data_IF_984542659389
#
_entry.id   IF_984542659389
#
_cell.length_a   1.000
_cell.length_b   1.000
_cell.length_c   1.000
_cell.angle_alpha   90.00
_cell.angle_beta   90.00
_cell.angle_gamma   90.00
#
_symmetry.space_group_name_H-M   'P 1'
#
loop_
_entity.id
_entity.type
_entity.pdbx_description
1 polymer ?
#
# COMPACT_ATOMS: atom_id res chain seq x y z
N UNK A 1 35.53 14.31 25.86
CA UNK A 1 34.81 14.72 24.68
C UNK A 1 34.79 13.64 23.48
N UNK A 2 35.98 13.32 23.08
CA UNK A 2 35.78 12.21 21.88
C UNK A 2 35.74 10.91 22.48
N UNK A 3 35.95 10.21 23.72
CA UNK A 3 34.96 8.92 24.49
C UNK A 3 33.62 9.25 24.82
N UNK A 4 32.54 10.50 25.18
CA UNK A 4 31.57 10.62 25.07
C UNK A 4 30.98 10.69 23.16
N UNK A 5 31.40 11.34 22.66
CA UNK A 5 31.08 11.54 21.10
C UNK A 5 30.91 9.85 20.67
N UNK A 6 31.89 8.82 21.01
CA UNK A 6 31.83 7.53 20.64
C UNK A 6 31.07 7.13 21.43
N UNK A 7 31.01 6.95 22.27
CA UNK A 7 29.70 6.43 23.24
C UNK A 7 28.33 6.64 22.58
N UNK A 8 28.22 8.26 22.46
CA UNK A 8 27.17 8.25 21.35
C UNK A 8 26.34 8.20 20.28
N UNK A 9 27.64 7.93 19.71
CA UNK A 9 27.29 7.30 18.04
C UNK A 9 27.34 6.08 18.43
N UNK A 10 27.48 4.86 18.85
CA UNK A 10 27.62 3.92 19.42
C UNK A 10 26.03 3.26 20.05
N UNK A 11 25.67 4.79 20.88
CA UNK A 11 24.33 4.29 21.80
C UNK A 11 23.48 4.46 20.51
N UNK A 12 23.70 5.82 19.86
CA UNK A 12 22.68 5.58 18.82
C UNK A 12 22.82 4.77 17.42
N UNK A 13 23.66 4.37 17.27
CA UNK A 13 23.90 3.17 16.47
C UNK A 13 23.22 1.18 16.49
N UNK A 14 23.15 1.69 17.82
CA UNK A 14 22.49 0.39 18.70
C UNK A 14 20.97 0.88 19.14
N UNK A 15 20.30 1.72 18.68
CA UNK A 15 18.76 1.61 18.58
C UNK A 15 18.96 0.83 17.55
N UNK A 16 18.67 -0.11 17.40
CA UNK A 16 17.94 -1.45 16.81
C UNK A 16 16.94 -1.27 16.52
N UNK A 17 16.95 -1.25 15.32
CA UNK A 17 15.13 -1.23 14.54
C UNK A 17 14.29 -1.83 15.42
N UNK A 18 13.23 -1.20 15.76
CA UNK A 18 12.61 -1.79 16.69
C UNK A 18 11.55 -2.64 15.92
N UNK A 19 11.89 -4.34 15.57
CA UNK A 19 11.58 -5.36 15.39
C UNK A 19 10.11 -6.16 16.19
N UNK A 20 9.10 -5.51 16.05
CA UNK A 20 7.95 -6.22 17.43
C UNK A 20 8.16 -7.68 17.46
N UNK A 21 8.14 -8.51 18.46
CA UNK A 21 8.60 -9.85 18.03
C UNK A 21 7.23 -10.45 18.43
N UNK A 22 6.46 -11.38 17.21
CA UNK A 22 5.05 -11.78 16.75
C UNK A 22 4.93 -13.19 17.57
N UNK A 23 3.56 -13.52 17.74
CA UNK A 23 3.56 -14.60 18.34
C UNK A 23 3.82 -15.64 17.72
N UNK A 24 4.16 -15.32 16.37
CA UNK A 24 4.76 -16.84 15.47
C UNK A 24 5.12 -16.43 14.48
N UNK A 25 6.34 -16.75 14.50
CA UNK A 25 7.24 -15.98 13.17
C UNK A 25 7.01 -16.59 11.80
N UNK A 26 5.91 -15.69 11.09
CA UNK A 26 5.37 -15.75 10.04
C UNK A 26 5.98 -15.22 8.97
N UNK A 27 6.25 -16.22 7.95
CA UNK A 27 7.27 -15.40 6.63
C UNK A 27 6.34 -15.15 4.82
N UNK A 28 6.75 -13.56 5.37
CA UNK A 28 5.63 -13.10 3.86
C UNK A 28 6.41 -13.94 2.46
N UNK A 29 7.90 -14.24 2.55
CA UNK A 29 8.80 -14.83 1.64
C UNK A 29 8.15 -16.08 1.42
N UNK A 30 7.81 -17.12 2.41
CA UNK A 30 7.35 -18.37 1.81
C UNK A 30 5.98 -18.21 1.11
N UNK A 31 5.39 -17.21 1.70
CA UNK A 31 3.85 -17.15 1.21
C UNK A 31 3.66 -16.77 0.44
N UNK A 32 4.09 -15.30 -0.21
CA UNK A 32 3.93 -14.49 -1.07
C UNK A 32 5.10 -14.84 -2.09
N UNK A 33 6.28 -14.92 -1.44
CA UNK A 33 7.24 -14.79 -2.53
C UNK A 33 7.62 -16.14 -3.33
N UNK A 34 7.65 -17.52 -2.24
CA UNK A 34 8.35 -18.45 -3.05
C UNK A 34 6.88 -19.35 -3.56
N UNK A 35 5.57 -19.40 -2.95
CA UNK A 35 4.62 -20.16 -3.21
C UNK A 35 3.62 -19.03 -3.82
N UNK A 36 4.19 -17.69 -4.19
CA UNK A 36 3.47 -16.84 -5.51
C UNK A 36 1.25 -16.63 -4.56
N UNK A 37 1.52 -16.91 -3.54
CA UNK A 37 0.36 -16.70 -2.76
C UNK A 37 -0.33 -14.86 -2.92
N UNK A 38 -1.22 -15.13 -3.73
CA UNK A 38 -1.82 -13.40 -3.95
C UNK A 38 -1.71 -12.36 -2.87
N UNK A 39 -1.46 -11.32 -2.58
CA UNK A 39 -1.42 -10.52 -1.43
C UNK A 39 -2.89 -10.75 -1.10
N UNK A 40 -4.19 -10.59 -1.77
CA UNK A 40 -5.34 -10.28 -1.72
C UNK A 40 -6.08 -11.52 -1.07
N UNK A 41 -5.48 -12.99 -0.93
CA UNK A 41 -5.93 -13.81 -0.69
C UNK A 41 -5.73 -13.78 0.83
N UNK A 42 -5.23 -13.23 1.66
CA UNK A 42 -4.61 -13.15 3.34
C UNK A 42 -5.47 -11.97 3.45
N UNK A 43 -4.82 -11.00 2.95
CA UNK A 43 -5.71 -9.67 3.24
C UNK A 43 -7.08 -8.98 2.02
N UNK A 44 -8.01 -10.22 2.27
CA UNK A 44 -9.38 -10.32 1.43
C UNK A 44 -10.02 -8.60 1.91
N UNK A 45 -9.69 -7.66 2.70
CA UNK A 45 -10.52 -6.85 2.63
C UNK A 45 -10.15 -5.22 2.23
N UNK A 46 -8.82 -5.48 1.82
CA UNK A 46 -8.25 -4.47 0.97
C UNK A 46 -8.50 -3.28 0.32
N UNK A 47 -9.31 -4.19 -0.64
CA UNK A 47 -10.09 -3.54 -1.99
C UNK A 47 -11.53 -3.15 -1.54
N UNK A 48 -12.45 -3.25 -0.08
CA UNK A 48 -13.84 -3.32 0.38
C UNK A 48 -13.87 -2.48 1.54
N UNK A 49 -12.66 -2.34 2.54
CA UNK A 49 -12.31 -1.52 3.58
C UNK A 49 -11.81 -0.77 3.78
N UNK A 50 -11.78 -0.07 4.78
CA UNK A 50 -10.82 1.07 5.07
C UNK A 50 -9.35 0.75 5.36
N UNK A 51 -9.50 -0.52 6.40
CA UNK A 51 -8.70 -1.51 7.13
C UNK A 51 -8.26 -3.10 5.65
N UNK A 52 -6.99 -3.07 5.84
CA UNK A 52 -6.81 -3.94 5.00
C UNK A 52 -7.47 -5.81 5.43
N UNK A 53 -7.28 -5.35 6.83
CA UNK A 53 -7.71 -6.76 8.02
C UNK A 53 -6.13 -7.48 8.42
N UNK A 54 -6.56 -8.24 9.29
CA UNK A 54 -5.11 -9.51 9.46
C UNK A 54 -6.01 -10.69 9.02
N UNK A 55 -5.55 -11.62 8.55
CA UNK A 55 -6.30 -12.87 8.08
C UNK A 55 -6.69 -13.49 9.75
N UNK A 56 -7.80 -13.81 9.80
CA UNK A 56 -7.87 -14.73 11.01
C UNK A 56 -7.21 -16.39 10.64
N UNK A 57 -7.54 -16.92 11.79
CA UNK A 57 -6.44 -18.65 11.82
C UNK A 57 -7.37 -19.19 11.44
N UNK A 58 -8.86 -19.30 11.13
CA UNK A 58 -9.56 -19.98 9.65
C UNK A 58 -8.56 -19.81 8.21
N UNK A 59 -7.90 -18.82 8.10
CA UNK A 59 -7.50 -18.61 6.90
C UNK A 59 -5.88 -19.28 6.75
N UNK A 60 -5.33 -19.08 7.15
CA UNK A 60 -4.14 -20.46 7.74
C UNK A 60 -4.57 -21.61 7.90
N UNK A 61 -5.38 -22.34 8.70
CA UNK A 61 -6.34 -23.69 8.39
C UNK A 61 -6.51 -23.67 7.39
N UNK A 62 -7.13 -23.17 6.22
CA UNK A 62 -7.44 -23.43 5.25
C UNK A 62 -6.45 -24.91 4.12
N UNK A 63 -5.26 -24.08 4.47
CA UNK A 63 -3.88 -24.81 3.90
C UNK A 63 -3.54 -25.62 5.04
N UNK A 64 -2.94 -25.33 6.08
CA UNK A 64 -2.00 -25.55 7.35
C UNK A 64 -3.01 -27.11 7.29
N UNK A 65 -4.59 -27.14 7.50
CA UNK A 65 -4.59 -28.75 8.04
C UNK A 65 -4.69 -29.67 7.31
N UNK A 66 -3.40 -29.44 6.18
CA UNK A 66 -3.20 -30.10 4.44
C UNK A 66 -1.58 -30.31 4.47
N UNK A 67 -0.99 -28.71 4.79
CA UNK A 67 -0.12 -28.54 5.14
C UNK A 67 1.25 -28.53 5.74
N UNK A 68 1.63 -29.18 6.28
CA UNK A 68 2.78 -29.18 7.52
C UNK A 68 4.04 -28.37 7.15
N UNK A 69 4.75 -28.19 8.19
CA UNK A 69 5.53 -27.52 8.30
C UNK A 69 7.09 -28.43 8.50
N UNK A 70 6.68 -30.01 7.95
CA UNK A 70 7.66 -30.66 8.23
C UNK A 70 8.87 -30.84 7.41
N UNK A 71 8.93 -31.11 7.29
CA UNK A 71 10.57 -30.86 6.03
C UNK A 71 11.28 -32.94 6.54
N UNK A 72 11.09 -33.09 5.15
CA UNK A 72 11.82 -34.75 4.94
C UNK A 72 13.27 -34.38 4.03
N UNK A 73 14.38 -34.54 5.29
CA UNK A 73 15.98 -34.29 4.63
C UNK A 73 16.01 -35.45 3.34
N UNK A 74 15.12 -35.99 3.38
CA UNK A 74 15.31 -37.01 2.05
C UNK A 74 14.44 -36.79 0.47
N UNK A 75 13.70 -35.64 0.99
CA UNK A 75 12.47 -34.83 0.33
C UNK A 75 12.94 -33.91 -0.68
N UNK A 76 13.92 -34.17 -1.71
CA UNK A 76 14.62 -33.15 -2.54
C UNK A 76 13.73 -32.03 -3.38
N UNK A 77 12.82 -32.47 -3.03
CA UNK A 77 10.96 -31.49 -3.99
C UNK A 77 10.74 -30.37 -2.94
N UNK A 78 11.47 -30.16 -1.99
CA UNK A 78 10.80 -29.04 -0.76
C UNK A 78 12.43 -28.27 -0.21
N UNK A 79 13.38 -28.10 -1.36
CA UNK A 79 14.24 -26.86 -1.38
C UNK A 79 13.84 -26.14 -2.17
N UNK A 80 13.10 -25.00 -1.39
CA UNK A 80 12.75 -24.11 -2.56
C UNK A 80 14.21 -23.20 -2.91
N UNK A 81 13.51 -22.45 -4.69
CA UNK A 81 14.44 -21.51 -4.52
C UNK A 81 13.31 -20.18 -4.65
N UNK A 82 14.32 -19.29 -4.53
CA UNK A 82 13.95 -17.99 -4.40
C UNK A 82 15.13 -17.00 -4.21
N UNK A 83 14.94 -16.02 -5.98
CA UNK A 83 15.47 -14.81 -5.93
C UNK A 83 17.27 -15.79 -5.76
N UNK A 84 17.53 -17.13 -6.63
CA UNK A 84 18.70 -17.80 -6.56
C UNK A 84 19.33 -18.06 -5.08
N UNK A 85 18.29 -18.08 -4.01
CA UNK A 85 18.63 -18.31 -2.75
C UNK A 85 18.05 -20.03 -2.20
N UNK A 86 18.63 -20.83 -2.21
CA UNK A 86 17.82 -22.12 -1.41
C UNK A 86 17.32 -21.96 -0.15
N UNK A 87 16.16 -22.35 -0.31
CA UNK A 87 15.81 -22.32 1.30
C UNK A 87 15.38 -23.62 1.67
N UNK A 88 16.38 -23.73 2.89
CA UNK A 88 16.12 -24.66 3.63
C UNK A 88 15.12 -24.75 4.98
N UNK A 89 14.16 -25.64 4.69
CA UNK A 89 12.82 -25.51 5.67
C UNK A 89 13.63 -26.24 7.37
N UNK A 90 14.47 -27.00 6.96
CA UNK A 90 15.18 -27.82 8.51
C UNK A 90 15.83 -26.65 9.14
N UNK A 91 16.83 -25.71 8.30
CA UNK A 91 17.92 -24.53 8.78
C UNK A 91 17.48 -23.05 8.63
N UNK A 92 16.13 -22.98 8.59
CA UNK A 92 15.60 -21.33 7.91
C UNK A 92 16.42 -20.40 8.94
N UNK A 93 16.89 -19.61 8.35
CA UNK A 93 17.06 -18.56 9.16
C UNK A 93 16.29 -17.59 8.88
N UNK A 94 15.14 -17.30 9.76
CA UNK A 94 14.44 -16.21 9.83
C UNK A 94 15.36 -15.17 9.74
N UNK A 95 15.14 -14.06 9.49
CA UNK A 95 15.64 -12.43 8.78
C UNK A 95 17.39 -12.93 8.61
N UNK A 96 18.23 -14.06 8.33
CA UNK A 96 19.28 -14.20 8.31
C UNK A 96 19.90 -14.90 9.93
N UNK A 97 19.27 -14.10 10.74
CA UNK A 97 19.72 -14.06 12.58
C UNK A 97 19.23 -15.25 12.98
N UNK A 98 18.29 -15.32 13.12
CA UNK A 98 17.42 -16.41 14.20
C UNK A 98 17.21 -17.79 13.30
N UNK A 99 17.58 -19.13 14.04
CA UNK A 99 16.69 -19.97 13.18
C UNK A 99 15.42 -20.38 13.99
N UNK A 100 14.85 -20.97 13.37
CA UNK A 100 12.99 -21.39 13.26
C UNK A 100 13.08 -22.31 13.07
N UNK A 101 12.19 -23.28 13.51
CA UNK A 101 11.84 -24.38 13.15
C UNK A 101 9.93 -24.67 12.64
N UNK A 102 9.94 -24.59 11.44
CA UNK A 102 8.69 -24.04 10.97
C UNK A 102 7.59 -25.48 11.52
N UNK A 103 7.36 -26.80 11.90
CA UNK A 103 6.89 -27.47 12.75
C UNK A 103 6.37 -27.26 14.11
N UNK A 104 7.21 -26.52 14.95
CA UNK A 104 7.01 -25.49 15.96
C UNK A 104 5.70 -24.55 15.19
N UNK A 105 6.54 -23.64 14.70
CA UNK A 105 5.45 -22.64 14.53
C UNK A 105 3.75 -22.57 13.90
N UNK A 106 4.18 -24.03 13.29
CA UNK A 106 2.81 -24.99 12.93
C UNK A 106 1.83 -24.96 14.52
N UNK A 107 2.66 -25.86 15.08
CA UNK A 107 2.31 -25.80 16.40
C UNK A 107 1.49 -25.00 17.66
N UNK A 108 2.24 -23.85 16.91
CA UNK A 108 1.64 -22.74 17.66
C UNK A 108 0.28 -22.22 16.93
N UNK A 109 0.11 -22.03 15.50
CA UNK A 109 -1.08 -22.12 14.71
C UNK A 109 -2.26 -23.14 15.34
N UNK A 110 -1.58 -24.47 15.32
CA UNK A 110 -2.57 -25.63 15.57
C UNK A 110 -3.12 -25.13 17.24
N UNK A 111 -2.37 -25.16 18.04
CA UNK A 111 -2.81 -24.08 19.49
C UNK A 111 -3.96 -22.95 19.22
N UNK A 112 -3.62 -21.88 18.16
CA UNK A 112 -5.11 -20.94 18.57
C UNK A 112 -6.20 -21.91 17.78
N UNK A 113 -5.87 -22.62 16.78
CA UNK A 113 -6.99 -23.07 16.13
C UNK A 113 -7.82 -24.13 17.06
N UNK A 114 -7.83 -25.02 17.83
CA UNK A 114 -7.78 -25.66 18.60
C UNK A 114 -8.48 -25.04 20.39
N UNK A 115 -7.63 -23.59 20.55
CA UNK A 115 -8.32 -23.03 21.62
C UNK A 115 -9.65 -22.16 21.09
N UNK A 116 -9.57 -21.85 19.78
CA UNK A 116 -10.67 -21.05 19.07
C UNK A 116 -10.12 -19.43 19.25
N UNK A 117 -9.11 -19.18 19.65
CA UNK A 117 -8.58 -17.78 19.92
C UNK A 117 -8.15 -17.11 18.56
N UNK A 118 -7.91 -15.98 18.70
CA UNK A 118 -7.11 -14.92 17.67
C UNK A 118 -5.40 -14.91 17.99
N UNK A 119 -4.74 -14.95 17.12
CA UNK A 119 -3.47 -14.20 17.24
C UNK A 119 -3.46 -13.16 17.35
N UNK A 120 -2.92 -12.94 18.45
CA UNK A 120 -2.43 -11.62 18.77
C UNK A 120 -1.38 -10.63 18.22
N UNK A 121 -1.97 -10.72 16.90
CA UNK A 121 -0.48 -10.10 16.14
C UNK A 121 -0.06 -8.57 16.57
N UNK A 122 1.61 -8.66 16.46
CA UNK A 122 2.21 -6.83 17.01
C UNK A 122 1.89 -6.09 15.82
N UNK A 123 0.90 -4.98 15.57
CA UNK A 123 1.11 -4.41 14.49
C UNK A 123 2.15 -3.25 14.49
N UNK A 124 3.21 -3.28 12.64
CA UNK A 124 3.94 -2.78 13.08
C UNK A 124 3.88 -1.19 12.02
N UNK A 125 2.98 -1.52 11.26
CA UNK A 125 2.52 -0.29 10.11
C UNK A 125 1.73 0.36 11.31
N UNK A 126 1.62 2.19 11.28
CA UNK A 126 1.23 2.64 11.89
C UNK A 126 0.94 3.98 11.47
N UNK A 127 -0.08 4.25 11.26
CA UNK A 127 -0.51 5.76 10.72
C UNK A 127 -1.16 6.57 11.91
N UNK A 128 -0.90 7.68 12.07
CA UNK A 128 -1.23 8.38 13.31
C UNK A 128 -2.95 8.40 13.73
N UNK A 129 -3.36 8.54 14.50
CA UNK A 129 -5.03 7.85 14.39
C UNK A 129 -5.88 9.14 13.74
N UNK A 130 -5.38 10.65 14.46
CA UNK A 130 -5.78 12.06 13.32
C UNK A 130 -5.18 11.88 11.66
N UNK A 131 -4.51 11.06 11.25
CA UNK A 131 -4.45 10.69 9.89
C UNK A 131 -5.57 9.36 9.62
N UNK A 132 -6.39 9.89 8.69
CA UNK A 132 -7.06 8.75 7.57
C UNK A 132 -6.20 8.24 6.52
N UNK A 133 -6.06 7.15 7.20
CA UNK A 133 -5.84 6.25 5.46
C UNK A 133 -6.64 4.88 4.86
N UNK A 134 -7.65 4.79 4.34
CA UNK A 134 -8.75 3.87 3.56
C UNK A 134 -7.62 3.15 2.40
N UNK A 135 -7.77 1.71 2.87
CA UNK A 135 -6.56 1.27 1.78
C UNK A 135 -8.11 1.40 0.16
N UNK A 136 -9.20 1.07 0.11
CA UNK A 136 -10.24 1.29 -0.60
C UNK A 136 -9.71 2.01 -1.89
N UNK A 137 -9.96 3.58 -1.54
CA UNK A 137 -9.48 4.42 -2.81
C UNK A 137 -8.01 4.17 -3.75
N UNK A 138 -6.84 4.20 -2.87
CA UNK A 138 -5.69 3.62 -3.24
C UNK A 138 -6.17 2.52 -4.13
N UNK A 139 -6.25 1.41 -3.67
CA UNK A 139 -6.92 0.26 -4.88
C UNK A 139 -7.61 0.02 -5.77
N UNK A 140 -8.75 1.25 -5.44
CA UNK A 140 -9.20 0.99 -6.37
C UNK A 140 -8.83 1.98 -7.79
N UNK A 141 -7.99 2.98 -7.45
CA UNK A 141 -6.76 3.53 -8.53
C UNK A 141 -6.25 2.98 -9.12
N UNK A 142 -6.00 1.66 -8.96
CA UNK A 142 -4.85 0.69 -9.50
C UNK A 142 -3.58 0.53 -8.86
N UNK A 143 -3.44 1.48 -7.85
CA UNK A 143 -1.93 1.05 -6.98
C UNK A 143 -1.59 -0.44 -6.61
N UNK A 144 -0.38 -0.33 -6.92
CA UNK A 144 -0.03 -1.61 -6.94
C UNK A 144 0.60 -1.47 -5.00
N UNK A 145 0.43 -3.18 -4.18
CA UNK A 145 0.66 -2.95 -2.90
C UNK A 145 2.09 -2.44 -2.63
N UNK A 146 3.25 -2.99 -3.63
CA UNK A 146 4.23 -2.86 -3.16
C UNK A 146 4.90 -1.35 -3.16
N UNK A 147 3.98 -0.23 -3.65
CA UNK A 147 4.03 0.83 -3.76
C UNK A 147 3.87 1.70 -2.35
N UNK A 148 3.15 1.38 -1.89
CA UNK A 148 2.76 1.45 0.14
C UNK A 148 3.91 0.76 0.55
N UNK A 149 3.93 -0.99 0.23
CA UNK A 149 4.39 -1.66 1.66
C UNK A 149 6.03 -1.96 0.76
N UNK A 150 6.32 -1.45 0.29
CA UNK A 150 7.68 -2.24 -0.71
C UNK A 150 7.45 -3.71 -0.86
N UNK A 151 8.76 -4.41 -0.95
CA UNK A 151 9.07 -5.19 -1.38
C UNK A 151 8.72 -6.46 -0.46
N UNK A 152 7.59 -6.56 -0.29
CA UNK A 152 6.87 -8.09 1.29
C UNK A 152 7.19 -9.27 0.75
N UNK A 153 6.78 -9.47 -0.35
CA UNK A 153 7.01 -10.89 -0.82
C UNK A 153 8.87 -11.48 -0.45
N UNK A 154 9.50 -10.81 -0.53
CA UNK A 154 11.07 -10.48 -0.06
C UNK A 154 11.16 -10.64 1.46
N UNK A 155 9.98 -10.67 2.42
CA UNK A 155 10.72 -10.14 3.88
C UNK A 155 9.87 -11.56 4.97
N UNK A 156 10.53 -11.75 5.45
CA UNK A 156 10.72 -12.73 6.75
C UNK A 156 9.78 -11.84 8.01
N UNK A 157 10.69 -10.96 8.38
CA UNK A 157 10.02 -10.20 10.17
C UNK A 157 9.41 -9.03 9.91
N UNK A 158 7.94 -9.09 9.97
CA UNK A 158 7.49 -7.53 10.18
C UNK A 158 8.31 -6.32 10.36
N UNK A 159 8.64 -5.78 9.63
CA UNK A 159 8.87 -4.59 9.17
C UNK A 159 8.60 -3.44 7.95
N UNK A 160 8.60 -2.42 8.57
CA UNK A 160 8.17 -0.91 7.29
C UNK A 160 9.42 -1.45 6.37
N UNK A 161 8.99 -1.44 5.17
CA UNK A 161 10.10 -0.98 3.92
C UNK A 161 10.10 0.08 3.71
N UNK A 162 9.01 0.98 4.02
CA UNK A 162 8.65 2.44 3.48
C UNK A 162 8.44 2.85 4.26
N UNK A 163 9.07 4.35 4.42
CA UNK A 163 9.11 5.63 5.29
C UNK A 163 7.30 5.95 4.68
N UNK A 164 5.83 5.89 5.33
CA UNK A 164 4.76 6.48 5.43
C UNK A 164 4.56 7.87 5.71
N UNK A 165 5.48 8.82 6.13
CA UNK A 165 5.25 10.00 6.46
C UNK A 165 4.38 10.68 5.36
N UNK A 166 4.12 12.17 6.31
CA UNK A 166 3.15 12.92 5.63
C UNK A 166 3.57 13.38 4.37
N UNK A 167 5.34 14.25 4.36
CA UNK A 167 5.61 14.18 2.88
C UNK A 167 5.89 13.11 1.84
N UNK A 168 5.56 11.83 1.77
CA UNK A 168 5.82 10.96 1.12
C UNK A 168 4.19 10.82 0.53
N UNK A 169 2.72 10.71 1.73
CA UNK A 169 1.77 10.99 1.04
C UNK A 169 1.50 11.85 0.33
N UNK A 170 2.08 13.46 0.61
CA UNK A 170 1.86 14.59 -0.43
C UNK A 170 2.41 14.44 -1.64
N UNK A 171 3.55 14.21 -2.00
CA UNK A 171 4.31 13.87 -2.69
C UNK A 171 3.76 12.88 -3.76
N UNK A 172 3.52 11.87 -3.40
CA UNK A 172 2.79 11.01 -4.32
C UNK A 172 1.08 11.20 -4.96
N UNK A 173 0.68 11.86 -3.94
CA UNK A 173 -0.51 12.44 -4.61
C UNK A 173 -0.41 13.77 -5.37
N UNK A 174 0.70 14.77 -5.21
CA UNK A 174 0.86 15.32 -6.06
C UNK A 174 1.07 15.25 -7.80
N UNK A 175 1.99 13.63 -7.14
CA UNK A 175 2.68 13.23 -8.34
C UNK A 175 1.61 12.48 -9.28
N UNK A 176 0.55 11.95 -8.59
CA UNK A 176 -0.80 10.98 -9.48
C UNK A 176 -1.27 12.64 -10.14
N UNK A 177 -2.03 13.66 -9.24
CA UNK A 177 -2.45 14.28 -9.97
C UNK A 177 -1.99 15.01 -11.43
N UNK A 178 -0.45 14.89 -10.90
CA UNK A 178 -0.28 15.96 -12.43
C UNK A 178 0.30 15.33 -13.33
N UNK A 179 0.58 14.15 -13.77
CA UNK A 179 -0.02 12.92 -14.16
C UNK A 179 -1.45 12.82 -15.11
N UNK A 180 -2.31 12.86 -14.39
CA UNK A 180 -3.54 13.36 -14.74
C UNK A 180 -4.00 14.52 -15.57
N UNK A 181 -3.55 15.34 -15.15
CA UNK A 181 -3.45 16.89 -15.68
C UNK A 181 -2.65 16.46 -17.12
N UNK A 182 -2.05 16.34 -17.40
CA UNK A 182 -0.96 15.72 -18.47
C UNK A 182 -1.63 15.14 -19.60
N UNK A 183 -2.34 13.58 -18.90
CA UNK A 183 -3.18 13.07 -19.60
C UNK A 183 -4.39 13.35 -20.17
N UNK A 184 -4.91 14.78 -19.30
CA UNK A 184 -5.96 15.40 -19.61
C UNK A 184 -5.50 16.23 -20.62
N UNK A 185 -4.06 16.88 -20.67
CA UNK A 185 -4.00 18.13 -21.56
C UNK A 185 -3.87 17.39 -23.28
N UNK A 186 -3.79 16.21 -23.12
CA UNK A 186 -3.62 15.18 -24.30
C UNK A 186 -5.22 14.91 -24.90
N UNK A 187 -6.16 15.60 -24.38
CA UNK A 187 -7.42 15.20 -25.22
C UNK A 187 -7.87 16.81 -24.61
N UNK A 188 -7.84 17.62 -24.08
CA UNK A 188 -8.18 19.10 -23.97
C UNK A 188 -7.03 19.94 -23.82
N UNK A 189 -6.87 20.67 -24.84
CA UNK A 189 -5.66 21.65 -24.71
C UNK A 189 -5.80 22.92 -23.67
N UNK A 190 -4.90 23.79 -23.22
CA UNK A 190 -4.96 24.42 -22.07
C UNK A 190 -5.56 24.31 -20.86
N UNK A 191 -5.56 22.73 -20.18
CA UNK A 191 -5.52 21.64 -19.14
C UNK A 191 -4.55 22.92 -18.02
N UNK A 192 -2.92 22.68 -19.11
CA UNK A 192 -1.66 23.33 -18.67
C UNK A 192 -1.57 24.51 -18.12
N UNK A 193 -2.92 25.29 -18.94
CA UNK A 193 -2.56 26.86 -18.50
C UNK A 193 -3.53 27.30 -17.89
N UNK A 194 -4.18 26.35 -17.16
CA UNK A 194 -5.58 26.75 -15.14
C UNK A 194 -4.49 27.21 -14.48
N UNK A 195 -4.95 28.12 -14.00
CA UNK A 195 -4.53 28.42 -12.59
C UNK A 195 -4.46 26.87 -11.72
N UNK A 196 -3.95 27.31 -10.67
CA UNK A 196 -3.82 26.02 -9.44
C UNK A 196 -5.09 26.35 -8.58
N UNK A 197 -5.95 27.43 -8.59
CA UNK A 197 -7.02 27.42 -8.44
C UNK A 197 -8.34 26.62 -9.17
N UNK A 198 -8.40 26.61 -10.42
CA UNK A 198 -8.68 26.27 -11.05
C UNK A 198 -8.24 25.08 -10.92
N UNK A 199 -7.52 24.13 -11.35
CA UNK A 199 -7.19 22.81 -11.37
C UNK A 199 -7.16 22.03 -9.81
N UNK A 200 -7.63 22.82 -9.02
CA UNK A 200 -8.22 22.42 -7.67
C UNK A 200 -10.01 22.49 -7.85
N UNK A 201 -10.90 23.45 -8.44
CA UNK A 201 -12.08 23.08 -8.68
C UNK A 201 -12.27 21.72 -9.46
N UNK A 202 -11.63 21.85 -10.49
CA UNK A 202 -11.39 20.52 -11.46
C UNK A 202 -11.81 19.39 -10.71
N UNK A 203 -10.40 19.28 -9.86
CA UNK A 203 -10.27 18.27 -9.13
C UNK A 203 -11.60 17.62 -8.15
N UNK A 204 -11.73 19.02 -7.31
CA UNK A 204 -13.00 18.50 -6.78
C UNK A 204 -14.47 17.97 -7.12
N UNK A 205 -14.72 19.19 -8.10
CA UNK A 205 -15.66 18.79 -8.68
C UNK A 205 -16.18 17.87 -9.94
N UNK A 206 -15.25 17.37 -10.82
CA UNK A 206 -15.31 16.85 -12.00
C UNK A 206 -15.21 18.31 -12.99
N UNK A 207 -15.15 19.51 -12.61
CA UNK A 207 -15.81 20.19 -13.96
C UNK A 207 -14.88 21.55 -14.02
N UNK A 208 -14.72 21.87 -15.22
CA UNK A 208 -14.34 23.55 -15.61
C UNK A 208 -14.97 24.09 -16.61
N UNK A 209 -14.83 25.27 -16.33
CA UNK A 209 -15.91 25.97 -17.40
C UNK A 209 -14.80 25.92 -18.64
N UNK A 210 -15.68 26.13 -19.30
CA UNK A 210 -15.27 26.11 -20.70
C UNK A 210 -14.25 27.02 -21.29
N UNK A 211 -14.63 28.44 -20.75
CA UNK A 211 -13.68 29.13 -21.31
C UNK A 211 -12.80 29.54 -20.85
N UNK A 212 -12.06 28.24 -19.59
CA UNK A 212 -10.58 28.39 -19.63
C UNK A 212 -9.64 27.60 -19.99
N UNK A 213 -10.35 26.70 -20.70
CA UNK A 213 -9.68 25.73 -21.70
C UNK A 213 -9.66 26.40 -23.33
N UNK A 214 -10.79 26.95 -23.47
CA UNK A 214 -10.45 27.27 -25.08
C UNK A 214 -10.89 28.91 -24.77
N UNK A 215 -9.65 29.16 -25.10
CA UNK A 215 -9.76 30.99 -25.15
C UNK A 215 -10.10 31.85 -26.67
N UNK A 216 -10.57 30.62 -27.57
CA UNK A 216 -10.98 31.21 -28.93
C UNK A 216 -12.62 30.62 -28.82
N UNK A 217 -13.12 30.89 -28.06
CA UNK A 217 -14.31 31.42 -28.93
C UNK A 217 -15.53 32.34 -28.50
N UNK A 218 -14.14 33.19 -29.76
CA UNK A 218 -14.44 34.32 -30.55
C UNK A 218 -15.40 33.96 -31.92
N UNK A 219 -16.65 33.53 -31.46
CA UNK A 219 -18.01 32.99 -32.27
C UNK A 219 -18.45 34.55 -32.09
N UNK A 220 -18.90 35.14 -33.72
CA UNK A 220 -19.52 36.55 -33.17
C UNK A 220 -20.93 36.67 -33.11
N UNK A 221 -21.51 37.51 -32.36
CA UNK A 221 -23.44 38.00 -31.90
C UNK A 221 -23.84 36.97 -32.92
N UNK A 222 -24.80 36.22 -33.29
CA UNK A 222 -25.51 35.42 -34.29
C UNK A 222 -25.48 33.97 -34.96
N UNK A 223 -24.34 33.51 -34.81
CA UNK A 223 -24.38 32.20 -34.19
C UNK A 223 -25.24 31.29 -33.34
N UNK A 224 -26.18 30.65 -34.60
CA UNK A 224 -27.23 29.43 -33.90
C UNK A 224 -26.60 28.56 -32.80
N UNK A 225 -26.63 28.51 -31.82
CA UNK A 225 -26.67 27.49 -30.63
C UNK A 225 -28.48 27.32 -30.54
N UNK A 226 -29.25 25.91 -30.86
CA UNK A 226 -30.55 25.64 -30.74
C UNK A 226 -30.15 24.73 -29.18
N UNK A 227 -31.15 26.08 -28.61
CA UNK A 227 -32.19 26.23 -27.33
C UNK A 227 -31.12 26.26 -26.16
N UNK A 228 -31.45 27.55 -25.89
CA UNK A 228 -31.72 27.84 -24.36
C UNK A 228 -30.29 28.09 -23.47
N UNK A 229 -29.76 30.10 -23.54
CA UNK A 229 -29.66 30.81 -22.12
C UNK A 229 -28.48 30.04 -21.09
N UNK A 230 -27.42 31.23 -21.26
CA UNK A 230 -27.31 32.16 -19.91
C UNK A 230 -26.48 31.25 -18.77
N UNK A 231 -25.81 30.09 -19.33
CA UNK A 231 -24.95 29.70 -18.51
C UNK A 231 -23.54 29.21 -19.11
N UNK A 232 -22.34 29.71 -18.87
CA UNK A 232 -21.32 29.04 -19.23
C UNK A 232 -21.16 27.32 -19.20
N UNK A 233 -20.93 27.23 -19.97
CA UNK A 233 -20.77 25.56 -19.69
C UNK A 233 -20.49 24.75 -18.97
N UNK A 234 -20.57 24.24 -18.84
CA UNK A 234 -19.31 22.97 -17.54
C UNK A 234 -18.94 22.24 -18.23
N UNK A 235 -17.74 21.86 -18.94
CA UNK A 235 -17.21 20.70 -19.35
C UNK A 235 -17.15 19.34 -18.19
N UNK A 236 -17.75 18.57 -18.69
CA UNK A 236 -17.91 17.48 -17.24
C UNK A 236 -17.03 16.37 -17.73
N UNK A 237 -15.89 16.36 -17.36
CA UNK A 237 -14.74 15.45 -17.44
C UNK A 237 -15.28 14.31 -16.28
N UNK A 238 -15.81 13.45 -17.12
CA UNK A 238 -16.28 11.77 -16.47
C UNK A 238 -15.12 11.20 -16.18
N UNK A 239 -13.40 11.35 -15.76
CA UNK A 239 -12.85 11.13 -15.35
C UNK A 239 -12.76 11.69 -13.71
N UNK A 240 -12.86 10.89 -12.36
CA UNK A 240 -12.16 11.27 -11.26
C UNK A 240 -11.10 11.81 -11.41
N UNK A 241 -11.40 13.50 -10.83
CA UNK A 241 -9.23 13.93 -11.02
C UNK A 241 -9.30 13.47 -9.34
N UNK A 242 -8.95 12.36 -8.85
CA UNK A 242 -9.18 12.59 -7.24
C UNK A 242 -8.02 13.88 -6.69
N UNK A 243 -8.45 14.74 -6.07
CA UNK A 243 -7.43 15.97 -5.36
C UNK A 243 -7.20 15.52 -4.09
N UNK A 244 -5.98 15.22 -3.29
CA UNK A 244 -5.91 14.80 -1.72
C UNK A 244 -4.73 15.97 -1.70
N UNK A 245 -4.92 17.22 -1.81
CA UNK A 245 -4.17 18.34 -1.08
C UNK A 245 -5.28 19.49 0.35
N UNK A 246 -6.56 19.09 0.35
CA UNK A 246 -7.28 19.44 1.80
C UNK A 246 -6.39 18.48 2.74
N UNK A 247 -5.80 18.62 3.57
CA UNK A 247 -5.56 18.49 5.11
C UNK A 247 -6.66 17.52 5.92
N UNK A 248 -8.42 18.26 5.17
CA UNK A 248 -9.22 17.68 5.82
C UNK A 248 -9.77 16.23 5.36
N UNK A 249 -8.98 15.77 3.89
CA UNK A 249 -9.57 14.76 3.40
C UNK A 249 -8.33 13.41 4.34
N UNK A 250 -7.22 13.77 5.28
CA UNK A 250 -6.64 13.01 5.30
C UNK A 250 -6.91 13.22 7.02
N UNK A 251 -7.56 14.23 7.81
CA UNK A 251 -7.37 14.87 8.94
C UNK A 251 -8.94 15.49 8.80
N UNK A 252 -9.12 15.07 10.53
CA UNK A 252 -10.46 15.65 11.04
C UNK A 252 -10.37 17.29 11.62
#
# INVERSE_FOLDING_TARGET
MALLATIVISYFAFIKDYEPQQPIAFSHKIHAGVNEIPCTYCHAYVAKSSQPGIPSVMECMGCHKYVDGKYDPKDPKRIYKFNDKSIDPTNYLYDGRKRINFENEIKKLTGYWERKESIVWVNYHYVPEHAKFPHKPHIRYGLECKTCHGDVENVDIPKPQTTLQMGWCISCHEEKLQKKFDDLEQVHDGISKLSDHDKRIMSHTGRIQSRLLYKDFDRKLGDQHKSNAGKEKLININKEVAWLKDCSTCHY
#
